data_IF_765473185295
#
_entry.id   IF_765473185295
#
_cell.length_a   1.000
_cell.length_b   1.000
_cell.length_c   1.000
_cell.angle_alpha   90.00
_cell.angle_beta   90.00
_cell.angle_gamma   90.00
#
_symmetry.space_group_name_H-M   'P 1'
#
loop_
_entity.id
_entity.type
_entity.pdbx_description
1 polymer ?
#
# COMPACT_ATOMS: atom_id res chain seq x y z
N UNK A 1 13.63 13.74 -2.39
CA UNK A 1 13.54 14.66 -2.53
C UNK A 1 13.66 16.06 -1.64
N UNK A 2 13.51 17.21 -1.56
CA UNK A 2 13.37 18.12 -0.19
C UNK A 2 12.02 18.45 0.52
N UNK A 3 11.43 17.32 0.52
CA UNK A 3 10.24 17.34 0.96
C UNK A 3 10.24 16.74 2.84
N UNK A 4 10.89 17.30 3.40
CA UNK A 4 11.25 16.62 4.43
C UNK A 4 10.61 17.38 5.74
N UNK A 5 9.82 18.57 5.42
CA UNK A 5 9.11 18.60 6.63
C UNK A 5 7.34 18.15 6.37
N UNK A 6 6.97 17.21 5.39
CA UNK A 6 5.78 16.82 5.10
C UNK A 6 6.03 15.32 5.09
N UNK A 7 7.30 14.62 4.69
CA UNK A 7 7.40 13.19 4.08
C UNK A 7 7.88 13.10 5.93
N UNK A 8 8.24 13.43 7.02
CA UNK A 8 8.99 13.54 8.19
C UNK A 8 9.65 12.17 8.57
N UNK A 9 10.34 11.82 7.67
CA UNK A 9 11.56 10.81 7.47
C UNK A 9 13.18 11.40 7.37
N UNK A 10 13.23 12.88 8.67
CA UNK A 10 14.78 12.89 8.62
C UNK A 10 15.12 12.43 9.72
N UNK A 11 16.62 11.60 9.93
CA UNK A 11 16.67 11.59 10.97
C UNK A 11 17.40 12.48 11.51
N UNK A 12 16.23 12.28 13.28
CA UNK A 12 16.31 13.59 14.17
C UNK A 12 17.59 13.99 14.70
N UNK A 13 18.00 13.12 15.09
CA UNK A 13 19.72 13.02 15.67
C UNK A 13 21.18 12.87 14.97
N UNK A 14 20.40 12.96 13.62
CA UNK A 14 21.53 12.98 12.37
C UNK A 14 21.77 14.93 11.93
N UNK A 15 23.13 15.10 11.37
CA UNK A 15 23.25 16.56 11.00
C UNK A 15 22.61 15.94 9.27
N UNK A 16 22.83 17.29 8.87
CA UNK A 16 22.50 17.44 7.49
C UNK A 16 24.14 17.02 6.87
N UNK A 17 23.92 16.06 5.74
CA UNK A 17 25.80 16.17 4.58
C UNK A 17 25.69 17.52 3.91
N UNK A 18 27.06 17.35 4.22
CA UNK A 18 27.82 18.95 3.61
C UNK A 18 28.96 18.89 3.59
N UNK A 19 29.28 20.42 2.69
CA UNK A 19 31.22 20.72 2.61
C UNK A 19 31.33 20.06 4.02
N UNK A 20 30.82 21.43 5.16
CA UNK A 20 31.58 21.35 6.62
C UNK A 20 31.05 20.22 7.43
N UNK A 21 30.49 19.44 7.02
CA UNK A 21 29.59 18.15 8.08
C UNK A 21 29.50 17.43 6.99
N UNK A 22 30.43 16.70 6.99
CA UNK A 22 31.22 15.36 5.65
C UNK A 22 30.69 13.78 6.82
N UNK A 23 30.21 14.07 8.11
CA UNK A 23 29.53 12.67 9.22
C UNK A 23 28.54 13.06 9.36
N UNK A 24 27.48 14.04 8.28
CA UNK A 24 25.67 14.17 8.47
C UNK A 24 25.45 12.80 7.81
N UNK A 25 24.49 12.15 7.96
CA UNK A 25 23.43 11.68 7.51
C UNK A 25 22.30 11.64 6.72
N UNK A 26 21.91 13.18 6.23
CA UNK A 26 20.67 13.34 6.35
C UNK A 26 20.92 13.92 4.70
N UNK A 27 20.91 13.50 3.39
CA UNK A 27 21.23 14.37 2.43
C UNK A 27 19.91 14.50 1.60
N UNK A 28 20.34 15.96 1.37
CA UNK A 28 19.18 17.14 0.55
C UNK A 28 19.42 16.84 -0.70
N UNK A 29 18.57 16.66 -1.72
CA UNK A 29 18.49 16.37 -2.89
C UNK A 29 18.10 17.55 -3.52
N UNK A 30 16.92 18.42 -3.23
CA UNK A 30 16.32 19.33 -4.16
C UNK A 30 15.24 18.89 -5.04
N UNK A 31 14.75 19.32 -5.61
CA UNK A 31 13.59 18.59 -6.71
C UNK A 31 14.14 17.72 -7.78
N UNK A 32 15.03 16.60 -7.41
CA UNK A 32 15.82 15.56 -7.95
C UNK A 32 15.58 13.58 -7.52
N UNK A 33 14.68 14.23 -7.94
CA UNK A 33 14.14 12.57 -7.41
C UNK A 33 14.56 11.16 -8.31
N UNK A 34 15.17 11.63 -9.52
CA UNK A 34 15.86 10.59 -9.87
C UNK A 34 17.19 10.28 -9.57
N UNK A 35 17.64 11.64 -9.69
CA UNK A 35 18.88 11.53 -8.98
C UNK A 35 19.23 10.78 -7.40
N UNK A 36 18.43 11.37 -6.64
CA UNK A 36 18.40 10.51 -5.39
C UNK A 36 17.82 8.89 -5.31
N UNK A 37 17.23 8.55 -6.01
CA UNK A 37 17.43 7.20 -6.23
C UNK A 37 18.46 6.52 -6.79
N UNK A 38 18.86 7.24 -8.18
CA UNK A 38 20.35 7.18 -8.87
C UNK A 38 21.31 6.64 -7.11
N UNK A 39 21.65 7.84 -6.82
CA UNK A 39 22.17 7.47 -5.73
C UNK A 39 22.55 6.69 -4.63
N UNK A 40 20.95 6.47 -4.12
CA UNK A 40 21.11 5.37 -3.31
C UNK A 40 21.14 3.97 -3.83
N UNK A 41 21.01 3.95 -5.06
CA UNK A 41 21.35 2.75 -5.92
C UNK A 41 23.19 2.27 -6.17
N UNK A 42 23.93 3.39 -6.09
CA UNK A 42 25.44 3.69 -6.66
C UNK A 42 25.69 3.25 -4.82
N UNK A 43 25.26 4.25 -3.74
CA UNK A 43 25.69 3.70 -2.11
C UNK A 43 25.45 1.94 -2.06
N UNK A 44 24.52 2.04 -2.40
CA UNK A 44 23.99 -0.06 -2.14
C UNK A 44 25.10 -0.84 -2.97
N UNK A 45 25.25 -0.35 -3.97
CA UNK A 45 26.29 -1.04 -4.80
C UNK A 45 27.79 -1.11 -4.87
N UNK A 46 27.70 0.33 -4.07
CA UNK A 46 29.68 0.58 -3.52
C UNK A 46 29.51 -0.07 -2.25
N UNK A 47 28.80 -0.44 -1.25
CA UNK A 47 28.63 -1.35 0.00
C UNK A 47 28.61 -1.01 1.20
N UNK A 48 28.87 -1.11 2.04
CA UNK A 48 28.98 -0.90 3.53
C UNK A 48 28.05 0.48 4.41
N UNK A 49 26.68 0.21 3.51
CA UNK A 49 25.61 1.56 3.89
C UNK A 49 24.09 1.19 3.76
N UNK A 50 23.25 1.24 4.62
CA UNK A 50 22.04 0.99 4.05
C UNK A 50 20.99 1.99 3.72
N UNK A 51 21.20 3.03 3.18
CA UNK A 51 20.57 3.89 2.44
C UNK A 51 18.91 3.99 2.09
N UNK A 52 18.42 4.84 2.42
CA UNK A 52 16.51 4.78 2.20
C UNK A 52 16.64 6.35 1.75
N UNK A 53 15.54 6.66 0.96
CA UNK A 53 14.93 7.59 0.32
C UNK A 53 13.78 7.97 0.04
N UNK A 54 13.09 9.33 0.49
CA UNK A 54 11.78 9.63 0.43
C UNK A 54 11.38 10.43 -0.59
N UNK A 55 10.17 10.66 -0.59
CA UNK A 55 9.44 12.14 -1.79
C UNK A 55 7.75 11.11 -1.06
N UNK A 56 7.16 12.14 -2.32
CA UNK A 56 5.65 11.93 -2.25
C UNK A 56 5.29 11.20 -3.00
N UNK A 57 4.45 9.88 -2.98
CA UNK A 57 4.36 8.92 -3.72
C UNK A 57 3.94 9.26 -5.09
N UNK A 58 3.22 10.14 -5.62
CA UNK A 58 3.16 10.57 -6.87
C UNK A 58 4.27 11.25 -7.55
N UNK A 59 5.45 11.72 -7.00
CA UNK A 59 6.78 11.83 -7.49
C UNK A 59 7.07 10.81 -7.55
N UNK A 60 6.76 9.02 -7.55
CA UNK A 60 7.69 8.57 -8.45
C UNK A 60 7.67 8.26 -9.68
N UNK A 61 6.75 8.72 -10.09
CA UNK A 61 6.82 8.75 -12.03
C UNK A 61 8.18 9.30 -12.36
N UNK A 62 8.75 10.35 -11.55
CA UNK A 62 10.38 10.50 -11.74
C UNK A 62 11.44 9.62 -11.46
N UNK A 63 11.17 8.83 -10.12
CA UNK A 63 12.21 8.26 -10.04
C UNK A 63 11.58 6.82 -10.76
N UNK A 64 10.97 6.89 -11.10
CA UNK A 64 10.74 4.87 -11.89
C UNK A 64 11.83 4.62 -12.17
N UNK A 65 12.69 4.99 -13.06
CA UNK A 65 14.08 4.21 -14.09
C UNK A 65 14.84 4.10 -12.95
N UNK A 66 15.40 4.75 -11.41
CA UNK A 66 16.22 4.61 -10.88
C UNK A 66 15.16 3.64 -10.19
N UNK A 67 14.10 3.16 -9.74
CA UNK A 67 13.54 1.99 -8.55
C UNK A 67 13.50 0.76 -10.02
N UNK A 68 13.07 0.93 -11.39
CA UNK A 68 13.41 -0.31 -12.66
C UNK A 68 14.59 -0.64 -12.68
N UNK A 69 15.72 0.19 -12.36
CA UNK A 69 16.85 -0.31 -12.28
C UNK A 69 17.51 -0.97 -11.05
N UNK A 70 17.04 -0.72 -10.15
CA UNK A 70 17.39 -1.32 -8.56
C UNK A 70 16.84 -2.86 -8.69
N UNK A 71 15.57 -3.23 -9.47
CA UNK A 71 14.86 -4.05 -9.39
C UNK A 71 15.52 -4.94 -10.73
N UNK A 72 16.18 -4.47 -11.57
CA UNK A 72 16.98 -5.05 -12.29
C UNK A 72 18.28 -5.94 -11.71
N UNK A 73 18.70 -5.08 -10.77
CA UNK A 73 20.16 -5.36 -10.37
C UNK A 73 20.05 -6.15 -9.04
N UNK A 74 18.85 -6.15 -8.52
CA UNK A 74 18.31 -7.13 -7.48
C UNK A 74 18.67 -6.34 -6.21
N UNK A 75 19.21 -5.05 -5.63
CA UNK A 75 19.42 -4.54 -4.73
C UNK A 75 18.92 -3.89 -3.57
N UNK A 76 18.73 -4.50 -2.38
CA UNK A 76 18.15 -3.91 -1.94
C UNK A 76 17.83 -2.54 -1.21
N UNK A 77 17.43 -1.65 -2.07
CA UNK A 77 17.35 -0.02 -1.97
C UNK A 77 15.68 -0.03 -1.57
N UNK A 78 15.96 0.49 -0.26
CA UNK A 78 14.11 1.26 0.31
C UNK A 78 14.10 3.02 0.31
N UNK A 79 12.91 2.62 -0.60
CA UNK A 79 11.69 3.73 -1.15
C UNK A 79 10.71 3.83 -0.05
N UNK A 80 10.89 4.86 0.37
CA UNK A 80 9.32 5.56 1.24
C UNK A 80 8.69 6.92 0.61
N UNK A 81 8.03 6.39 0.49
CA UNK A 81 6.65 7.46 -0.07
C UNK A 81 5.75 7.96 0.63
N UNK A 82 5.34 8.91 0.89
CA UNK A 82 4.26 9.33 1.16
C UNK A 82 3.73 10.08 0.71
N UNK A 83 1.79 10.39 0.97
CA UNK A 83 0.86 11.27 0.11
C UNK A 83 0.42 10.39 -0.49
N UNK A 84 -0.20 8.58 -0.01
CA UNK A 84 -0.30 7.66 -0.91
C UNK A 84 -1.35 8.15 -2.12
N UNK A 85 -2.79 8.40 -1.60
CA UNK A 85 -4.02 8.55 -2.06
C UNK A 85 -4.29 9.92 -2.17
N UNK A 86 -5.66 10.06 -2.91
CA UNK A 86 -6.71 11.24 -2.77
C UNK A 86 -6.66 11.48 -0.90
N UNK A 87 -6.18 10.84 -0.22
CA UNK A 87 -5.90 11.65 1.22
C UNK A 87 -5.14 12.70 1.27
N UNK A 88 -4.27 12.96 0.23
CA UNK A 88 -3.50 13.98 -0.06
C UNK A 88 -4.23 15.27 0.49
N UNK A 89 -5.35 15.24 -0.53
CA UNK A 89 -6.41 16.70 -0.22
C UNK A 89 -6.83 17.50 -0.87
N UNK A 90 -6.44 18.62 -0.45
CA UNK A 90 -6.44 20.08 -1.19
C UNK A 90 -5.41 20.23 -2.18
N UNK A 91 -3.75 19.81 -2.18
CA UNK A 91 -3.25 19.62 -3.31
C UNK A 91 -3.82 19.25 -4.05
N UNK A 92 -4.84 18.43 -4.31
CA UNK A 92 -5.73 17.97 -5.26
C UNK A 92 -4.82 16.89 -6.70
N UNK A 93 -5.18 17.26 -7.92
CA UNK A 93 -4.77 15.47 -8.24
C UNK A 93 -3.81 15.76 -9.00
N UNK A 94 -2.66 16.97 -8.75
CA UNK A 94 -1.60 17.02 -9.72
C UNK A 94 -0.80 16.17 -8.27
N UNK A 95 -1.15 15.83 -7.20
CA UNK A 95 -0.39 14.94 -5.95
C UNK A 95 -0.73 13.95 -5.33
N UNK A 96 -2.15 13.68 -6.05
CA UNK A 96 -3.11 12.90 -5.60
C UNK A 96 -2.96 11.25 -6.39
N UNK A 97 -1.84 10.47 -6.38
CA UNK A 97 -1.11 9.32 -6.93
C UNK A 97 -2.96 8.35 -6.91
N UNK A 98 -2.88 7.62 -8.41
CA UNK A 98 -3.62 6.97 -9.08
C UNK A 98 -3.00 5.78 -9.42
N UNK A 99 -2.30 5.78 -10.49
CA UNK A 99 -1.83 4.37 -11.21
C UNK A 99 -0.44 3.95 -10.61
N UNK A 100 -0.24 4.74 -9.59
CA UNK A 100 1.63 4.33 -9.19
C UNK A 100 1.41 3.65 -8.41
N UNK A 101 0.98 2.74 -7.66
CA UNK A 101 0.34 1.79 -7.43
C UNK A 101 0.57 0.34 -8.43
N UNK A 102 -0.01 0.57 -9.46
CA UNK A 102 0.02 -0.79 -10.92
C UNK A 102 1.46 -0.31 -11.70
N UNK A 103 1.58 1.16 -11.83
CA UNK A 103 3.32 0.86 -12.23
C UNK A 103 4.81 0.57 -11.16
N UNK A 104 4.68 0.59 -9.69
CA UNK A 104 5.45 0.08 -9.24
C UNK A 104 5.47 -1.64 -8.85
N UNK A 105 4.24 -1.65 -9.03
CA UNK A 105 3.39 -3.41 -8.82
C UNK A 105 4.44 -4.15 -9.82
N UNK A 106 4.23 -3.52 -11.06
CA UNK A 106 4.51 -4.47 -11.87
C UNK A 106 6.33 -4.05 -12.54
N UNK A 107 6.89 -3.23 -11.40
CA UNK A 107 8.30 -3.78 -11.61
C UNK A 107 8.45 -4.81 -11.28
N UNK A 108 9.42 -6.20 -12.13
CA UNK A 108 9.91 -7.40 -11.31
C UNK A 108 10.64 -7.26 -10.41
N UNK A 109 10.70 -7.90 -9.18
CA UNK A 109 11.85 -7.90 -8.30
C UNK A 109 11.57 -6.66 -7.49
N UNK A 110 10.67 -5.85 -7.44
CA UNK A 110 10.22 -4.61 -6.59
C UNK A 110 9.41 -5.30 -5.81
N UNK A 111 9.20 -4.85 -4.57
CA UNK A 111 8.16 -4.94 -3.33
C UNK A 111 7.64 -3.75 -2.97
N UNK A 112 6.38 -3.73 -3.00
CA UNK A 112 5.50 -2.60 -2.72
C UNK A 112 4.52 -3.07 -0.96
N UNK A 113 5.03 -2.33 -0.09
CA UNK A 113 3.91 -2.15 1.09
C UNK A 113 3.15 -1.24 1.04
N UNK A 114 1.70 -1.05 1.39
CA UNK A 114 1.31 -0.60 1.70
C UNK A 114 0.16 -0.68 2.83
N UNK A 115 0.88 -0.03 4.25
CA UNK A 115 0.43 -0.78 5.62
C UNK A 115 -0.92 0.36 6.20
N UNK A 116 -1.24 -0.30 6.77
CA UNK A 116 -2.92 0.17 7.61
C UNK A 116 -2.37 1.32 8.90
N UNK A 117 -1.63 0.87 9.38
CA UNK A 117 -0.93 1.41 10.67
C UNK A 117 0.27 0.75 10.87
N UNK A 118 0.70 1.67 12.25
CA UNK A 118 2.47 1.38 12.75
C UNK A 118 2.89 -0.20 12.84
N UNK A 119 2.20 -1.08 13.21
CA UNK A 119 2.62 -2.30 13.09
C UNK A 119 3.16 -2.84 11.93
N UNK A 120 2.22 -2.87 10.41
CA UNK A 120 2.11 -3.27 9.38
C UNK A 120 3.23 -2.32 9.14
N UNK A 121 3.43 -0.90 9.30
CA UNK A 121 4.51 -0.03 9.04
C UNK A 121 5.69 -0.87 9.82
N UNK A 122 5.93 -1.22 11.12
CA UNK A 122 6.91 -1.98 11.41
C UNK A 122 7.59 -3.32 10.32
N UNK A 123 6.43 -4.13 10.09
CA UNK A 123 6.48 -5.20 9.35
C UNK A 123 7.54 -4.62 7.90
N UNK A 124 6.68 -3.47 7.43
CA UNK A 124 7.21 -3.14 6.00
C UNK A 124 8.71 -2.38 6.04
N UNK A 125 9.03 -2.15 7.18
CA UNK A 125 10.52 -1.87 6.83
C UNK A 125 11.22 -3.11 7.66
N UNK A 126 10.89 -3.90 8.40
CA UNK A 126 11.65 -4.92 8.56
C UNK A 126 12.25 -6.00 7.33
N UNK A 127 10.87 -6.04 6.77
CA UNK A 127 11.37 -7.14 5.36
C UNK A 127 11.99 -6.26 4.47
N UNK A 128 12.15 -4.70 4.12
CA UNK A 128 12.69 -3.82 3.42
C UNK A 128 14.46 -4.07 4.30
N UNK A 129 14.34 -4.29 5.60
CA UNK A 129 15.73 -4.24 5.77
C UNK A 129 16.20 -6.09 5.46
N UNK A 130 15.81 -6.77 5.43
CA UNK A 130 15.81 -8.35 5.46
C UNK A 130 15.44 -9.21 4.42
N UNK A 131 14.77 -8.53 2.86
CA UNK A 131 14.36 -9.20 1.91
C UNK A 131 15.27 -9.26 1.05
N UNK A 132 16.21 -7.97 0.86
CA UNK A 132 17.38 -8.64 0.46
C UNK A 132 17.07 -7.84 -1.89
N UNK A 133 15.89 -7.36 -1.68
CA UNK A 133 15.12 -7.18 -2.29
C UNK A 133 14.87 -5.36 -2.62
N UNK A 134 14.26 -4.70 -3.56
CA UNK A 134 14.25 -3.02 -3.31
C UNK A 134 12.60 -3.59 -3.01
N UNK A 135 12.46 -2.37 -2.12
CA UNK A 135 10.88 -2.21 -1.39
C UNK A 135 10.84 -0.97 -1.42
N UNK A 136 9.06 -0.58 -1.85
CA UNK A 136 9.02 0.42 -1.74
C UNK A 136 7.78 0.34 -0.91
N UNK A 137 7.85 1.85 0.41
CA UNK A 137 6.68 1.56 1.60
C UNK A 137 5.97 2.80 0.93
N UNK A 138 4.69 2.35 1.13
CA UNK A 138 3.70 4.02 0.82
C UNK A 138 2.47 4.38 2.11
N UNK A 139 3.08 5.54 2.45
CA UNK A 139 2.04 5.37 3.51
C UNK A 139 1.38 6.72 3.44
N UNK A 140 0.16 6.54 4.12
CA UNK A 140 -0.71 7.67 3.84
C UNK A 140 -0.55 8.95 4.92
N UNK A 141 -1.05 9.97 4.22
CA UNK A 141 -1.08 11.42 5.36
C UNK A 141 -2.00 11.32 6.07
N UNK A 142 -3.43 10.85 6.12
CA UNK A 142 -4.11 10.81 6.95
C UNK A 142 -3.77 10.12 8.34
N UNK A 143 -4.36 10.47 9.57
CA UNK A 143 -4.18 9.39 10.77
C UNK A 143 -4.99 8.39 10.54
N UNK A 144 -4.52 7.37 11.11
CA UNK A 144 -5.34 5.62 10.87
C UNK A 144 -5.45 5.35 12.33
N UNK A 145 -6.18 4.34 12.22
CA UNK A 145 -6.61 3.60 14.00
C UNK A 145 -5.87 2.36 13.39
N UNK A 146 -5.24 1.60 14.42
CA UNK A 146 -4.41 0.48 14.53
C UNK A 146 -5.42 -0.62 14.30
N UNK A 147 -4.90 -1.40 13.12
CA UNK A 147 -5.98 -2.63 13.14
C UNK A 147 -4.99 -4.04 13.51
N UNK A 148 -4.06 -3.85 12.64
CA UNK A 148 -3.02 -5.16 13.04
C UNK A 148 -2.60 -5.27 14.25
N UNK A 149 -2.28 -7.19 14.18
CA UNK A 149 -2.18 -7.21 15.84
C UNK A 149 -0.94 -8.00 16.07
N UNK A 150 -0.73 -8.08 14.78
CA UNK A 150 0.53 -8.74 14.48
C UNK A 150 1.06 -8.76 13.32
N UNK A 151 2.98 -8.25 13.74
CA UNK A 151 3.48 -8.49 13.00
C UNK A 151 4.02 -9.45 12.37
N UNK A 152 4.09 -11.09 12.34
CA UNK A 152 4.16 -11.77 11.60
C UNK A 152 3.39 -12.26 10.60
N UNK A 153 2.26 -11.75 10.89
CA UNK A 153 0.89 -11.94 10.38
C UNK A 153 1.35 -10.66 8.82
N UNK A 154 1.53 -9.71 9.21
CA UNK A 154 1.83 -8.44 8.21
C UNK A 154 3.15 -9.11 7.49
N UNK A 155 3.89 -9.75 7.76
CA UNK A 155 5.60 -10.45 6.93
C UNK A 155 5.19 -10.59 5.77
N UNK A 156 3.76 -11.54 6.00
CA UNK A 156 3.54 -12.58 5.10
C UNK A 156 2.50 -11.71 3.69
N UNK A 157 2.49 -10.16 3.67
CA UNK A 157 1.92 -9.95 2.61
C UNK A 157 0.86 -9.62 2.38
N UNK A 158 -0.30 -10.47 3.32
CA UNK A 158 -2.07 -10.55 3.09
C UNK A 158 -2.36 -11.63 4.29
N UNK A 159 -3.11 -10.98 4.84
CA UNK A 159 -3.42 -12.03 6.30
C UNK A 159 -5.25 -11.63 6.80
N UNK A 160 -5.60 -12.80 7.16
CA UNK A 160 -6.68 -12.08 7.55
C UNK A 160 -6.78 -11.60 8.72
N UNK A 161 -7.40 -10.52 9.23
CA UNK A 161 -7.15 -9.53 9.70
C UNK A 161 -8.83 -9.80 11.27
N UNK A 162 -9.76 -10.04 9.93
CA UNK A 162 -11.42 -10.42 11.07
C UNK A 162 -11.31 -11.57 10.04
N UNK A 163 -11.93 -12.78 11.07
CA UNK A 163 -12.14 -14.16 10.01
C UNK A 163 -14.07 -14.44 10.49
N UNK A 164 -14.50 -14.78 9.15
CA UNK A 164 -15.61 -14.79 9.15
C UNK A 164 -16.48 -16.29 10.58
N UNK A 165 -17.18 -16.15 11.09
CA UNK A 165 -18.00 -17.29 12.26
C UNK A 165 -18.42 -18.12 11.57
N UNK A 166 -18.79 -18.63 10.33
CA UNK A 166 -18.85 -19.34 9.39
C UNK A 166 -17.46 -19.88 8.89
N UNK A 167 -17.41 -21.94 8.98
CA UNK A 167 -16.10 -22.39 7.99
C UNK A 167 -16.23 -21.63 6.60
N UNK A 168 -16.95 -21.00 5.48
CA UNK A 168 -16.74 -20.27 4.61
C UNK A 168 -17.57 -19.19 5.01
N UNK A 169 -16.83 -18.07 4.09
CA UNK A 169 -17.42 -16.72 4.97
C UNK A 169 -18.11 -16.75 3.29
N UNK A 170 -19.42 -15.69 3.38
CA UNK A 170 -20.53 -15.23 2.58
C UNK A 170 -19.13 -14.64 1.35
N UNK A 171 -18.45 -13.68 1.53
CA UNK A 171 -17.45 -12.61 1.01
C UNK A 171 -16.62 -12.78 1.55
N UNK A 172 -15.55 -12.14 1.04
CA UNK A 172 -14.30 -11.70 1.43
C UNK A 172 -14.22 -10.22 1.05
N UNK A 173 -13.70 -9.41 2.03
CA UNK A 173 -13.06 -7.59 1.33
C UNK A 173 -11.76 -7.73 1.59
N UNK A 174 -11.02 -7.48 0.85
CA UNK A 174 -10.09 -7.12 0.60
C UNK A 174 -9.54 -5.62 0.55
N UNK A 175 -8.89 -5.52 1.42
CA UNK A 175 -8.32 -4.03 1.64
C UNK A 175 -6.97 -3.51 2.01
N UNK A 176 -6.09 -2.68 1.78
CA UNK A 176 -4.62 -2.33 1.92
C UNK A 176 -4.99 -0.95 2.22
N UNK A 177 -3.72 -0.36 3.04
CA UNK A 177 -3.20 0.94 3.75
C UNK A 177 -4.85 1.22 4.45
N UNK A 178 -4.98 2.65 4.29
CA UNK A 178 -6.12 3.61 4.84
C UNK A 178 -7.64 2.98 4.74
N UNK A 179 -7.46 2.02 3.97
CA UNK A 179 -9.13 1.51 3.54
C UNK A 179 -9.67 0.54 4.23
N UNK A 180 -8.36 -0.15 5.07
CA UNK A 180 -8.70 -1.11 5.85
C UNK A 180 -9.38 -1.14 7.04
N UNK A 181 -9.66 0.43 7.77
CA UNK A 181 -11.12 1.16 8.38
C UNK A 181 -12.40 0.65 7.69
N UNK A 182 -12.83 1.23 6.69
CA UNK A 182 -13.81 0.90 5.50
C UNK A 182 -14.20 -0.36 5.45
N UNK A 183 -13.08 -0.69 4.93
CA UNK A 183 -13.62 -2.71 5.34
C UNK A 183 -14.25 -3.75 6.69
N UNK A 184 -13.44 -2.80 7.59
CA UNK A 184 -13.72 -3.68 8.70
C UNK A 184 -15.54 -2.87 9.28
N UNK A 185 -15.73 -1.27 8.87
CA UNK A 185 -16.62 -1.15 9.45
C UNK A 185 -17.83 -1.92 8.26
N UNK A 186 -17.82 -1.78 7.00
CA UNK A 186 -18.67 -2.32 6.32
C UNK A 186 -19.02 -3.98 6.62
N UNK A 187 -17.98 -4.65 6.82
CA UNK A 187 -18.37 -6.20 7.90
C UNK A 187 -18.96 -5.99 8.90
N UNK A 188 -19.09 -5.11 9.68
CA UNK A 188 -20.19 -4.81 10.96
C UNK A 188 -21.23 -4.53 10.02
N UNK A 189 -21.25 -3.51 9.03
CA UNK A 189 -22.80 -3.22 8.07
C UNK A 189 -23.48 -5.14 7.85
N UNK A 190 -22.77 -5.73 7.33
CA UNK A 190 -22.79 -6.37 6.82
C UNK A 190 -23.49 -8.06 7.60
N UNK A 191 -23.01 -7.77 8.95
CA UNK A 191 -23.38 -8.84 9.83
C UNK A 191 -24.51 -8.55 10.39
N UNK A 192 -24.82 -7.37 10.43
CA UNK A 192 -26.39 -6.33 10.49
C UNK A 192 -27.38 -7.09 9.65
N UNK A 193 -27.10 -7.45 8.68
CA UNK A 193 -27.86 -7.94 7.31
C UNK A 193 -28.15 -9.17 7.37
N UNK A 194 -27.16 -10.02 8.16
CA UNK A 194 -27.11 -11.63 8.48
C UNK A 194 -26.16 -12.30 7.24
N UNK A 195 -24.92 -11.44 6.79
CA UNK A 195 -24.29 -11.59 6.07
C UNK A 195 -23.00 -12.10 6.48
N UNK A 196 -21.61 -13.05 6.62
CA UNK A 196 -20.36 -13.35 7.47
C UNK A 196 -19.60 -13.16 6.65
N UNK A 197 -18.90 -11.55 6.06
CA UNK A 197 -17.83 -11.52 5.36
C UNK A 197 -16.84 -11.50 6.50
N UNK A 198 -15.21 -12.38 5.78
CA UNK A 198 -13.97 -12.60 5.83
C UNK A 198 -13.49 -10.66 5.73
N UNK A 199 -12.61 -10.32 6.42
CA UNK A 199 -11.64 -8.91 6.09
C UNK A 199 -10.22 -9.78 5.73
N UNK A 200 -9.58 -9.04 4.93
CA UNK A 200 -8.59 -9.44 4.37
C UNK A 200 -7.36 -7.67 4.17
N UNK A 201 -6.47 -8.07 5.45
CA UNK A 201 -5.39 -7.30 4.92
C UNK A 201 -4.55 -7.35 3.71
N UNK A 202 -3.82 -6.53 3.06
CA UNK A 202 -3.44 -7.23 1.72
C UNK A 202 -1.65 -5.88 1.20
N UNK A 203 -1.35 -5.74 2.88
CA UNK A 203 -0.14 -4.34 2.71
C UNK A 203 0.93 -5.08 1.53
N UNK A 204 1.24 -6.29 1.00
CA UNK A 204 1.62 -6.24 0.10
C UNK A 204 1.80 -7.04 -0.87
N UNK A 205 1.55 -6.95 -1.81
CA UNK A 205 0.99 -8.65 -3.11
C UNK A 205 1.59 -9.25 -3.13
N UNK A 206 3.16 -8.58 -3.56
CA UNK A 206 4.32 -9.40 -4.08
C UNK A 206 4.46 -10.27 -3.04
N UNK A 207 4.96 -10.05 -1.52
CA UNK A 207 5.16 -10.82 -0.55
C UNK A 207 4.51 -11.95 -0.30
N UNK A 208 2.62 -11.30 -0.53
CA UNK A 208 1.59 -12.66 -0.55
C UNK A 208 2.01 -13.35 -1.48
N UNK A 209 2.10 -13.06 -2.81
CA UNK A 209 2.27 -14.13 -3.82
C UNK A 209 3.21 -14.77 -3.78
N UNK A 210 4.37 -14.98 -3.12
CA UNK A 210 5.40 -15.16 -2.81
C UNK A 210 5.04 -16.39 -1.44
N UNK A 211 4.29 -16.30 -1.18
CA UNK A 211 4.07 -17.51 0.13
C UNK A 211 3.34 -18.94 -0.81
N UNK A 212 3.63 -20.03 0.14
CA UNK A 212 2.95 -21.40 -0.37
C UNK A 212 1.14 -21.04 -0.70
N UNK A 213 1.41 -22.41 -1.61
CA UNK A 213 -0.46 -21.96 -2.07
C UNK A 213 -1.11 -22.80 -0.60
N UNK A 214 -0.99 -23.41 -0.15
CA UNK A 214 -1.71 -23.87 1.00
C UNK A 214 -1.72 -22.52 2.45
N UNK A 215 -0.78 -21.23 2.20
CA UNK A 215 -1.72 -20.18 3.00
C UNK A 215 -2.23 -19.23 2.32
N UNK A 216 -1.86 -19.00 0.93
CA UNK A 216 -2.75 -18.09 0.55
C UNK A 216 -4.28 -18.46 0.17
N UNK A 217 -4.22 -20.09 -0.02
CA UNK A 217 -5.56 -20.81 -0.04
C UNK A 217 -6.21 -20.49 1.86
N UNK A 218 -5.32 -20.67 2.43
CA UNK A 218 -6.12 -19.98 4.03
C UNK A 218 -6.84 -18.60 3.98
N UNK A 219 -6.64 -17.66 3.19
CA UNK A 219 -6.33 -16.66 3.69
C UNK A 219 -7.38 -15.85 2.53
N UNK A 220 -6.75 -16.32 1.25
CA UNK A 220 -8.17 -16.38 0.05
C UNK A 220 -8.41 -16.86 -0.48
N UNK A 221 -9.55 -18.14 -0.08
CA UNK A 221 -10.31 -19.51 -0.48
C UNK A 221 -10.83 -19.14 -1.95
N UNK A 222 -10.15 -20.26 -2.78
CA UNK A 222 -10.55 -20.12 -4.57
C UNK A 222 -12.19 -20.27 -4.57
N UNK A 223 -12.77 -21.52 -3.74
CA UNK A 223 -13.80 -21.55 -3.35
C UNK A 223 -14.70 -20.34 -3.02
N UNK A 224 -14.42 -19.18 -2.96
CA UNK A 224 -15.23 -17.91 -1.94
C UNK A 224 -14.78 -16.82 -3.39
N UNK A 225 -15.98 -17.00 -4.18
CA UNK A 225 -15.77 -15.99 -5.49
C UNK A 225 -16.24 -14.59 -5.32
N UNK A 226 -17.32 -14.68 -4.38
CA UNK A 226 -18.11 -13.25 -3.88
C UNK A 226 -16.99 -12.26 -3.13
N UNK A 227 -16.35 -11.33 -3.84
CA UNK A 227 -15.22 -10.49 -3.43
C UNK A 227 -15.30 -9.06 -4.09
N UNK A 228 -14.61 -7.99 -3.06
CA UNK A 228 -14.84 -6.72 -2.96
C UNK A 228 -12.93 -6.28 -2.47
N UNK A 229 -12.74 -5.49 -3.64
CA UNK A 229 -11.16 -5.16 -3.45
C UNK A 229 -11.59 -3.57 -3.29
N UNK A 230 -10.64 -3.28 -2.49
CA UNK A 230 -10.91 -1.80 -1.82
C UNK A 230 -9.06 -1.04 -1.40
N UNK A 231 -9.00 -0.11 -2.35
CA UNK A 231 -7.69 0.59 -2.91
C UNK A 231 -7.99 1.88 -2.99
N UNK A 232 -7.84 3.12 -2.57
CA UNK A 232 -7.47 4.40 -3.08
C UNK A 232 -6.58 4.12 -4.40
N UNK A 233 -6.75 3.60 -5.43
CA UNK A 233 -5.25 3.53 -6.06
C UNK A 233 -6.32 2.90 -7.24
N UNK A 234 -5.79 2.77 -8.59
CA UNK A 234 -6.11 2.19 -10.19
C UNK A 234 -6.78 0.94 -9.82
N UNK A 235 -7.93 0.20 -10.29
CA UNK A 235 -8.51 -0.76 -9.86
C UNK A 235 -7.38 -1.97 -10.94
N UNK A 236 -6.41 -1.45 -11.83
CA UNK A 236 -5.92 -2.67 -12.34
C UNK A 236 -4.83 -3.78 -11.63
N UNK A 237 -4.65 -3.22 -10.24
CA UNK A 237 -4.10 -3.92 -9.31
C UNK A 237 -5.00 -5.56 -8.66
N UNK A 238 -6.03 -5.09 -8.79
CA UNK A 238 -7.26 -5.91 -8.51
C UNK A 238 -7.74 -7.26 -8.83
N UNK A 239 -7.64 -6.91 -10.28
CA UNK A 239 -8.54 -8.22 -11.03
C UNK A 239 -8.42 -9.93 -10.85
N UNK A 240 -6.90 -9.70 -10.58
CA UNK A 240 -6.85 -11.43 -10.55
C UNK A 240 -7.77 -11.27 -8.69
N UNK A 241 -7.72 -11.04 -8.04
CA UNK A 241 -8.25 -11.24 -6.40
C UNK A 241 -9.71 -11.05 -6.64
N UNK A 242 -10.18 -9.70 -7.34
CA UNK A 242 -11.66 -9.94 -7.61
C UNK A 242 -12.07 -10.56 -8.26
N UNK A 243 -12.01 -11.09 -9.56
CA UNK A 243 -12.47 -12.23 -10.47
C UNK A 243 -13.53 -11.52 -10.86
N UNK A 244 -13.93 -12.58 -12.22
CA UNK A 244 -15.16 -12.01 -13.41
C UNK A 244 -16.47 -11.31 -12.60
N UNK A 245 -16.73 -12.01 -11.00
CA UNK A 245 -17.93 -11.90 -10.30
C UNK A 245 -17.75 -10.84 -9.18
N UNK A 246 -16.57 -10.40 -9.08
CA UNK A 246 -16.15 -9.86 -8.01
C UNK A 246 -16.42 -8.28 -8.02
N UNK A 247 -16.33 -7.27 -6.86
CA UNK A 247 -16.34 -5.63 -6.70
C UNK A 247 -15.47 -4.71 -6.55
N UNK A 248 -15.30 -3.86 -7.16
CA UNK A 248 -13.80 -3.23 -7.44
C UNK A 248 -14.53 -1.55 -6.77
N UNK A 249 -14.19 -1.32 -5.18
CA UNK A 249 -13.90 0.27 -4.77
C UNK A 249 -12.44 0.50 -4.97
N UNK A 250 -12.04 1.35 -6.25
CA UNK A 250 -10.91 1.66 -6.73
C UNK A 250 -11.05 3.14 -7.35
N UNK A 251 -10.08 3.73 -7.60
CA UNK A 251 -9.92 4.91 -8.45
C UNK A 251 -9.42 4.50 -10.04
N UNK A 252 -10.36 4.95 -10.61
CA UNK A 252 -10.02 4.94 -12.56
C UNK A 252 -10.34 6.43 -12.86
N UNK A 253 -10.08 7.24 -12.18
CA UNK A 253 -10.05 8.92 -12.51
C UNK A 253 -9.31 9.57 -11.75
N UNK A 254 -8.73 10.16 -12.16
CA UNK A 254 -7.92 11.39 -11.24
C UNK A 254 -8.84 11.88 -9.98
N UNK A 255 -8.16 12.38 -8.96
CA UNK A 255 -8.92 13.19 -7.93
C UNK A 255 -9.38 14.29 -7.85
N UNK A 256 -9.34 15.06 -7.06
CA UNK A 256 -9.84 16.56 -6.86
C UNK A 256 -9.35 17.55 -5.76
N UNK A 257 -9.20 18.63 -5.64
CA UNK A 257 -8.83 19.34 -4.60
C UNK A 257 -10.03 19.29 -3.62
N UNK A 258 -9.83 19.13 -2.37
CA UNK A 258 -10.80 19.05 -1.51
C UNK A 258 -10.39 18.86 -0.05
N UNK A 259 -11.42 18.54 1.17
CA UNK A 259 -11.13 17.89 2.31
C UNK A 259 -11.14 16.21 2.10
N UNK A 260 -10.23 15.52 2.55
CA UNK A 260 -10.08 14.26 2.09
C UNK A 260 -10.95 13.22 2.19
N UNK A 261 -11.56 13.81 4.02
CA UNK A 261 -12.86 12.93 4.09
C UNK A 261 -14.25 13.37 2.97
N UNK A 262 -14.11 14.26 2.51
CA UNK A 262 -15.26 14.78 1.48
C UNK A 262 -14.98 14.11 0.06
N UNK A 263 -13.45 13.51 0.13
CA UNK A 263 -13.03 13.41 -1.42
C UNK A 263 -13.12 11.83 -1.21
N UNK A 264 -12.81 11.00 -0.23
CA UNK A 264 -12.99 9.68 0.05
C UNK A 264 -14.58 9.25 -0.25
N UNK A 265 -15.85 10.24 0.58
CA UNK A 265 -16.94 9.98 0.28
C UNK A 265 -17.54 10.62 -0.98
N UNK A 266 -17.33 11.38 -1.69
CA UNK A 266 -17.43 11.50 -3.32
C UNK A 266 -17.05 10.36 -3.93
N UNK A 267 -15.50 9.91 -4.09
CA UNK A 267 -15.43 8.79 -4.71
C UNK A 267 -15.86 7.89 -4.20
N UNK A 268 -16.66 7.45 -3.32
CA UNK A 268 -17.51 6.14 -2.50
C UNK A 268 -16.40 5.55 -1.73
N UNK A 269 -15.47 5.81 -1.24
CA UNK A 269 -14.74 5.09 -0.28
C UNK A 269 -15.36 5.33 1.35
N UNK A 270 -16.49 4.72 1.60
CA UNK A 270 -17.71 4.13 2.50
C UNK A 270 -17.84 3.09 2.99
N UNK A 271 -18.23 2.68 4.20
CA UNK A 271 -18.42 1.29 4.29
C UNK A 271 -19.77 0.95 3.94
N UNK A 272 -21.00 1.86 3.97
CA UNK A 272 -21.95 1.75 2.96
C UNK A 272 -21.60 1.14 1.76
N UNK A 273 -20.99 1.86 0.99
CA UNK A 273 -20.78 1.54 -0.43
C UNK A 273 -19.79 0.09 -0.67
N UNK A 274 -19.25 -0.23 0.03
CA UNK A 274 -17.95 -1.72 -0.02
C UNK A 274 -19.29 -2.85 0.52
N UNK A 275 -20.29 -2.55 1.69
CA UNK A 275 -21.03 -3.27 2.12
C UNK A 275 -21.98 -3.49 0.84
N UNK A 276 -22.81 -2.53 0.06
CA UNK A 276 -23.14 -2.99 -1.11
C UNK A 276 -22.87 -3.43 -2.61
N UNK A 277 -21.31 -3.13 -2.41
CA UNK A 277 -20.77 -3.71 -3.61
C UNK A 277 -20.46 -5.82 -2.91
N UNK A 278 -20.17 -5.64 -1.66
CA UNK A 278 -20.50 -7.18 -1.58
C UNK A 278 -21.43 -7.82 -1.36
N UNK A 279 -22.90 -7.16 -1.27
CA UNK A 279 -23.82 -7.92 -1.25
C UNK A 279 -24.10 -7.90 -3.03
N UNK A 280 -23.87 -7.14 -3.66
CA UNK A 280 -23.95 -7.74 -5.11
C UNK A 280 -22.81 -8.67 -5.85
N UNK A 281 -22.08 -8.58 -4.99
CA UNK A 281 -20.85 -9.37 -5.20
C UNK A 281 -21.45 -10.85 -5.10
N UNK A 282 -22.02 -11.22 -3.88
CA UNK A 282 -22.72 -12.68 -3.36
C UNK A 282 -23.98 -12.90 -4.36
N UNK A 283 -24.61 -12.07 -4.66
CA UNK A 283 -25.79 -12.20 -5.74
C UNK A 283 -25.42 -12.75 -6.86
N UNK A 284 -24.35 -11.97 -7.74
CA UNK A 284 -24.03 -12.26 -8.61
C UNK A 284 -23.28 -14.31 -9.09
N UNK A 285 -23.14 -14.12 -7.87
CA UNK A 285 -22.26 -16.00 -7.47
C UNK A 285 -23.23 -16.83 -6.88
N UNK A 286 -24.86 -16.58 -6.60
CA UNK A 286 -25.94 -17.24 -6.09
C UNK A 286 -26.31 -17.93 -7.71
N UNK A 287 -25.88 -16.83 -8.73
CA UNK A 287 -26.80 -17.74 -10.25
C UNK A 287 -25.86 -18.53 -11.05
#
# INVERSE_FOLDING_TARGET
ADLTPSNLTNLENREKYGADTRKGSNVQFGIREHAMGAIVNGILVHGGLTPFCSTFFVFSDYMKHAIRLAGIMDIPAIYVFTHDSIGVGEDGPSHEPVEQFVAIRSIPNVQLFRPCDTLETAAAWYSALTSGHPTAICLTRQKVKPYCKSMDDALKGGYILENSVKPVPDCLIIATGSELEIAVEARKLLLKQGYDARVVSMPSIEVFESQNTKYRESVIPSKVTARVCVEAGSSYSWYKYAGLNGELVCMDRFGLSGKYPELFKYFGFTAENVAEKALLSIQKNKR
#
